data_IF_039727577244
#
_entry.id   IF_039727577244
#
_cell.length_a   1.000
_cell.length_b   1.000
_cell.length_c   1.000
_cell.angle_alpha   90.00
_cell.angle_beta   90.00
_cell.angle_gamma   90.00
#
_symmetry.space_group_name_H-M   'P 1'
#
loop_
_entity.id
_entity.type
_entity.pdbx_description
1 polymer ?
#
# COMPACT_ATOMS: atom_id res chain seq x y z
N UNK A 1 -13.57 -56.90 -29.84
CA UNK A 1 -12.26 -56.37 -29.69
C UNK A 1 -12.69 -54.77 -29.47
N UNK A 2 -12.49 -54.74 -28.27
CA UNK A 2 -12.96 -53.39 -27.08
C UNK A 2 -11.32 -52.63 -26.58
N UNK A 3 -11.17 -51.44 -27.50
CA UNK A 3 -10.97 -50.64 -27.16
C UNK A 3 -10.69 -49.92 -25.92
N UNK A 4 -9.83 -49.64 -25.59
CA UNK A 4 -9.47 -49.20 -23.82
C UNK A 4 -9.53 -47.69 -24.12
N UNK A 5 -9.99 -46.81 -23.93
CA UNK A 5 -10.12 -45.66 -24.35
C UNK A 5 -9.20 -44.78 -22.62
N UNK A 6 -7.57 -44.93 -23.27
CA UNK A 6 -6.73 -44.68 -22.20
C UNK A 6 -7.08 -43.13 -21.89
N UNK A 7 -7.38 -42.59 -20.37
CA UNK A 7 -7.28 -41.30 -19.90
C UNK A 7 -5.86 -40.99 -20.00
N UNK A 8 -5.88 -39.64 -20.55
CA UNK A 8 -4.53 -38.88 -20.43
C UNK A 8 -4.96 -37.95 -19.43
N UNK A 9 -3.90 -38.33 -18.28
CA UNK A 9 -3.66 -36.77 -17.23
C UNK A 9 -3.36 -35.51 -17.05
N UNK A 10 -4.49 -34.74 -17.42
CA UNK A 10 -4.60 -33.33 -17.95
C UNK A 10 -3.83 -32.77 -16.75
N UNK A 11 -2.96 -31.83 -17.48
CA UNK A 11 -2.22 -30.80 -16.26
C UNK A 11 -3.09 -30.09 -15.70
N UNK A 12 -3.68 -30.38 -14.06
CA UNK A 12 -4.07 -29.32 -13.80
C UNK A 12 -4.43 -28.21 -13.43
N UNK A 13 -5.53 -27.14 -13.76
CA UNK A 13 -5.51 -26.10 -14.26
C UNK A 13 -4.56 -24.80 -12.93
N UNK A 14 -4.35 -25.14 -12.06
CA UNK A 14 -3.61 -24.70 -11.56
C UNK A 14 -2.43 -25.21 -11.34
N UNK A 15 -1.66 -26.07 -11.95
CA UNK A 15 -0.41 -25.92 -12.20
C UNK A 15 0.16 -25.43 -13.53
N UNK A 16 -0.94 -24.70 -14.64
CA UNK A 16 -0.61 -23.73 -15.69
C UNK A 16 -0.27 -22.63 -15.46
N UNK A 17 -0.78 -22.09 -13.99
CA UNK A 17 -0.48 -20.85 -13.61
C UNK A 17 0.81 -20.56 -12.62
N UNK A 18 1.47 -21.38 -12.29
CA UNK A 18 2.08 -21.01 -11.22
C UNK A 18 3.40 -20.53 -12.17
N UNK A 19 3.69 -19.37 -11.91
CA UNK A 19 5.11 -18.56 -12.22
C UNK A 19 5.95 -18.41 -10.82
N UNK A 20 7.50 -18.34 -10.95
CA UNK A 20 8.40 -17.90 -10.04
C UNK A 20 8.03 -16.67 -9.20
N UNK A 21 7.71 -16.85 -7.97
CA UNK A 21 8.24 -15.51 -7.21
C UNK A 21 8.56 -14.48 -7.88
N UNK A 22 8.60 -13.44 -7.84
CA UNK A 22 8.86 -12.27 -7.78
C UNK A 22 10.52 -12.15 -7.37
N UNK A 23 11.65 -11.84 -7.64
CA UNK A 23 12.66 -11.32 -7.62
C UNK A 23 12.93 -10.44 -5.92
N UNK A 24 12.80 -10.92 -5.17
CA UNK A 24 13.25 -10.44 -3.87
C UNK A 24 14.94 -9.41 -4.11
N UNK A 25 14.92 -7.92 -3.73
CA UNK A 25 15.60 -7.48 -4.26
C UNK A 25 15.62 -6.71 -2.65
N UNK A 26 17.08 -7.28 -2.23
CA UNK A 26 17.85 -6.47 -1.06
C UNK A 26 17.94 -5.27 -1.40
N UNK A 27 17.02 -3.84 -0.70
CA UNK A 27 17.24 -2.55 -0.68
C UNK A 27 18.19 -2.65 0.48
N UNK A 28 19.57 -1.49 0.50
CA UNK A 28 20.56 -1.13 0.96
C UNK A 28 19.68 -0.60 2.51
N UNK A 29 20.41 -1.13 3.76
CA UNK A 29 19.79 -0.28 5.48
C UNK A 29 20.10 1.41 5.02
N UNK A 30 19.23 1.93 4.55
CA UNK A 30 18.54 3.43 4.73
C UNK A 30 19.32 3.22 6.99
N UNK A 31 20.00 4.12 7.47
CA UNK A 31 20.06 4.09 8.63
C UNK A 31 19.14 5.70 9.42
N UNK A 32 18.34 5.36 9.76
CA UNK A 32 17.47 6.50 10.97
C UNK A 32 18.15 6.71 12.13
N UNK A 33 19.08 7.53 13.08
CA UNK A 33 19.24 7.99 14.05
C UNK A 33 18.28 9.30 14.89
N UNK A 34 18.06 9.19 16.06
CA UNK A 34 17.75 10.12 16.73
C UNK A 34 18.83 11.02 17.09
N UNK A 35 18.49 12.19 17.22
CA UNK A 35 19.30 13.56 17.20
C UNK A 35 18.56 13.72 18.83
N UNK A 36 19.75 13.77 19.56
CA UNK A 36 19.94 13.13 21.21
C UNK A 36 19.12 14.71 21.98
N UNK A 37 19.48 16.18 21.30
CA UNK A 37 19.62 17.39 21.50
C UNK A 37 17.48 17.53 21.04
N UNK A 38 17.74 17.68 19.67
CA UNK A 38 16.34 17.54 19.13
C UNK A 38 14.65 17.00 19.47
N UNK A 39 15.30 15.46 19.76
CA UNK A 39 14.78 14.06 19.63
C UNK A 39 14.15 13.90 18.10
N UNK A 40 14.47 14.45 17.05
CA UNK A 40 13.59 14.78 15.68
C UNK A 40 14.85 13.17 15.04
N UNK A 41 14.36 12.66 14.25
CA UNK A 41 14.57 11.81 13.16
C UNK A 41 15.64 12.31 12.22
N UNK A 42 16.80 11.71 11.99
CA UNK A 42 17.85 12.46 10.84
C UNK A 42 18.04 10.57 10.50
N UNK A 43 17.73 10.63 8.83
CA UNK A 43 17.67 10.19 7.88
C UNK A 43 18.78 10.79 7.36
N UNK A 44 19.71 9.37 6.71
CA UNK A 44 20.85 9.79 5.84
C UNK A 44 21.22 8.94 4.42
N UNK A 45 21.33 8.95 3.72
CA UNK A 45 21.26 8.10 2.48
C UNK A 45 22.71 7.05 2.39
N UNK A 46 23.12 6.74 1.88
CA UNK A 46 24.66 5.50 1.67
C UNK A 46 25.67 6.33 1.42
N UNK A 47 25.51 7.49 1.35
CA UNK A 47 26.73 8.33 1.66
C UNK A 47 26.94 9.15 2.89
N UNK A 48 26.17 8.71 3.46
CA UNK A 48 26.15 9.54 4.75
C UNK A 48 25.43 10.25 5.08
N UNK A 49 24.92 11.24 3.84
CA UNK A 49 24.46 12.38 3.40
C UNK A 49 23.33 12.31 4.38
N UNK A 50 22.48 13.77 5.25
CA UNK A 50 21.43 13.87 5.48
C UNK A 50 20.39 14.25 4.30
N UNK A 51 19.41 13.53 4.99
CA UNK A 51 18.55 13.89 3.53
C UNK A 51 17.40 14.52 4.11
N UNK A 52 16.75 15.12 3.39
CA UNK A 52 15.51 16.27 4.30
C UNK A 52 14.48 15.18 3.45
N UNK A 53 13.20 14.80 4.38
CA UNK A 53 12.28 13.98 4.75
C UNK A 53 11.17 15.62 4.23
N UNK A 54 11.25 15.91 2.54
CA UNK A 54 10.56 17.04 2.72
C UNK A 54 9.07 17.39 2.85
N UNK A 55 8.56 18.48 3.18
CA UNK A 55 7.45 18.54 3.91
C UNK A 55 5.94 17.54 3.55
N UNK A 56 5.60 17.05 4.18
CA UNK A 56 4.50 16.15 3.94
C UNK A 56 3.26 16.89 4.92
N UNK A 57 2.57 16.80 3.99
CA UNK A 57 1.35 17.78 3.84
C UNK A 57 0.25 16.96 4.64
N UNK A 58 -0.63 17.74 5.80
CA UNK A 58 -1.19 16.79 6.25
C UNK A 58 -2.60 17.33 5.89
N UNK A 59 -3.70 16.29 5.10
CA UNK A 59 -4.67 16.34 5.11
C UNK A 59 -5.89 16.91 5.57
N UNK A 60 -6.42 18.26 5.55
CA UNK A 60 -7.69 18.44 6.51
C UNK A 60 -8.66 17.88 5.93
N UNK A 61 -9.76 17.69 6.63
CA UNK A 61 -11.47 16.96 6.39
C UNK A 61 -12.46 17.59 7.14
N UNK A 62 -13.21 18.18 6.65
CA UNK A 62 -14.51 18.81 6.91
C UNK A 62 -15.50 17.60 7.39
N UNK A 63 -15.66 16.89 8.51
CA UNK A 63 -17.27 16.08 8.33
C UNK A 63 -18.38 16.75 8.16
N UNK A 64 -18.83 16.09 7.51
CA UNK A 64 -20.97 16.68 7.51
C UNK A 64 -21.47 15.87 8.26
N UNK A 65 -22.48 16.55 8.99
CA UNK A 65 -23.39 15.77 10.00
C UNK A 65 -24.08 14.61 10.02
N UNK A 66 -24.47 13.51 9.87
CA UNK A 66 -25.35 12.39 9.92
C UNK A 66 -26.79 12.99 9.95
N UNK A 67 -27.32 12.66 9.11
CA UNK A 67 -29.08 12.66 9.01
C UNK A 67 -29.38 11.28 8.92
N UNK A 68 -30.04 10.87 9.90
CA UNK A 68 -31.04 9.84 10.02
C UNK A 68 -32.47 9.46 9.64
N UNK A 69 -33.30 10.51 9.41
CA UNK A 69 -34.51 10.99 8.85
C UNK A 69 -34.65 10.39 7.20
N UNK A 70 -35.95 9.19 7.58
CA UNK A 70 -36.46 7.97 6.66
C UNK A 70 -37.05 8.45 5.39
N UNK A 71 -36.95 9.99 4.98
CA UNK A 71 -37.74 10.65 3.60
C UNK A 71 -37.25 11.42 3.25
N UNK A 72 -36.32 11.16 3.10
CA UNK A 72 -35.26 10.98 1.60
C UNK A 72 -33.87 10.87 1.62
N UNK A 73 -32.89 10.19 0.89
CA UNK A 73 -31.80 10.40 0.40
C UNK A 73 -30.42 10.67 1.97
N UNK A 74 -30.15 9.61 2.19
CA UNK A 74 -29.13 9.85 2.95
C UNK A 74 -27.86 9.85 1.82
N UNK A 75 -27.44 11.39 1.81
CA UNK A 75 -26.67 11.32 1.36
C UNK A 75 -24.84 11.93 2.72
N UNK A 76 -23.91 11.43 2.47
CA UNK A 76 -22.61 11.44 3.25
C UNK A 76 -21.96 12.25 2.33
N UNK A 77 -21.69 13.47 1.61
CA UNK A 77 -20.63 14.03 1.18
C UNK A 77 -19.97 13.76 2.19
N UNK A 78 -18.63 13.48 1.63
CA UNK A 78 -17.40 13.65 2.29
C UNK A 78 -16.44 14.90 1.26
N UNK A 79 -16.69 16.15 2.18
CA UNK A 79 -15.42 16.88 1.73
C UNK A 79 -14.14 16.63 2.26
N UNK A 80 -13.23 15.59 1.47
CA UNK A 80 -12.18 15.83 1.72
C UNK A 80 -11.46 17.10 0.82
N UNK A 81 -11.34 18.25 1.94
CA UNK A 81 -10.55 19.56 1.79
C UNK A 81 -8.88 19.24 0.89
N UNK A 82 -9.13 19.61 -0.24
CA UNK A 82 -7.86 19.52 -0.51
C UNK A 82 -6.52 20.42 -0.05
N UNK A 83 -6.89 20.83 1.00
CA UNK A 83 -6.01 21.78 1.76
C UNK A 83 -4.34 20.89 2.27
N UNK A 84 -3.56 21.12 2.12
CA UNK A 84 -2.40 20.69 2.36
C UNK A 84 -1.18 21.82 2.72
N UNK A 85 -0.57 21.78 4.00
CA UNK A 85 0.17 22.95 4.81
C UNK A 85 2.00 22.62 4.04
#
# INVERSE_FOLDING_TARGET
MTTATQLATARPWGVGRLAPYPTTTHLPHATVSIDPDTQLGVFRDRAGQVVEMGKHGTSSGTETSTNTNSDSAPDQGHDQDSNQD
#
